data_IF_266903460074
#
_entry.id   IF_266903460074
#
_cell.length_a   1.000
_cell.length_b   1.000
_cell.length_c   1.000
_cell.angle_alpha   90.00
_cell.angle_beta   90.00
_cell.angle_gamma   90.00
#
_symmetry.space_group_name_H-M   'P 1'
#
loop_
_entity.id
_entity.type
_entity.pdbx_description
1 polymer ?
#
# COMPACT_ATOMS: atom_id res chain seq x y z
N UNK A 1 -7.03 3.94 4.89
CA UNK A 1 -5.48 3.85 4.81
C UNK A 1 -4.40 3.43 5.70
N UNK A 2 -4.52 4.83 6.29
CA UNK A 2 -3.79 4.92 7.74
C UNK A 2 -4.26 4.34 8.72
N UNK A 3 -5.34 4.35 9.07
CA UNK A 3 -5.72 3.39 9.96
C UNK A 3 -5.38 1.38 9.40
N UNK A 4 -5.57 1.33 8.50
CA UNK A 4 -5.14 0.09 7.78
C UNK A 4 -3.97 -0.58 8.24
N UNK A 5 -2.84 0.86 8.01
CA UNK A 5 -1.57 0.88 7.98
C UNK A 5 -1.07 0.33 9.19
N UNK A 6 -1.56 1.74 10.44
CA UNK A 6 -1.72 1.37 12.11
C UNK A 6 -2.30 -0.34 12.19
N UNK A 7 -2.71 -0.65 11.66
CA UNK A 7 -3.90 -1.98 12.39
C UNK A 7 -2.38 -3.00 11.71
N UNK A 8 -1.90 -2.98 10.50
CA UNK A 8 -0.81 -3.52 10.52
C UNK A 8 0.22 -3.88 11.04
N UNK A 9 1.03 -2.69 11.37
CA UNK A 9 1.77 -2.89 11.95
C UNK A 9 1.32 -3.01 13.63
N UNK A 10 0.33 -2.66 13.88
CA UNK A 10 0.18 -3.52 15.56
C UNK A 10 -0.13 -4.69 15.73
N UNK A 11 -0.59 -5.25 14.23
CA UNK A 11 -1.20 -6.74 13.95
C UNK A 11 0.53 -7.56 14.27
N UNK A 12 1.40 -6.71 12.98
CA UNK A 12 2.57 -7.25 13.06
C UNK A 12 3.74 -7.40 14.53
N UNK A 13 3.55 -6.37 15.31
CA UNK A 13 3.99 -5.85 16.76
C UNK A 13 3.68 -6.67 17.84
N UNK A 14 2.25 -6.94 17.94
CA UNK A 14 1.81 -7.50 19.01
C UNK A 14 0.53 -8.15 18.82
N UNK A 15 0.84 -9.64 18.07
CA UNK A 15 0.17 -10.49 17.54
C UNK A 15 -0.49 -11.01 18.66
N UNK A 16 -1.83 -10.82 19.12
CA UNK A 16 -3.21 -11.24 20.23
C UNK A 16 -3.63 -11.75 19.32
N UNK A 17 -3.16 -13.10 18.40
CA UNK A 17 -4.07 -13.22 17.45
C UNK A 17 -4.69 -14.46 18.20
N UNK A 18 -6.09 -14.67 18.26
CA UNK A 18 -7.00 -15.62 18.26
C UNK A 18 -6.99 -16.62 17.15
N UNK A 19 -6.89 -16.06 16.38
CA UNK A 19 -7.17 -16.62 14.63
C UNK A 19 -5.67 -16.66 14.60
N UNK A 20 -5.07 -18.26 14.34
CA UNK A 20 -4.22 -18.96 13.80
C UNK A 20 -3.75 -18.72 11.87
N UNK A 21 -4.80 -18.23 11.69
CA UNK A 21 -4.59 -17.84 9.98
C UNK A 21 -4.59 -16.58 9.85
N UNK A 22 -5.19 -15.57 10.89
CA UNK A 22 -4.43 -14.12 10.38
C UNK A 22 -3.00 -14.10 10.54
N UNK A 23 -2.44 -14.57 11.97
CA UNK A 23 -1.07 -14.58 12.31
C UNK A 23 -0.03 -15.60 10.83
N UNK A 24 -0.61 -16.86 10.54
CA UNK A 24 0.09 -17.17 9.33
C UNK A 24 0.49 -16.40 8.46
N UNK A 25 -0.41 -15.20 7.47
CA UNK A 25 -0.72 -14.22 6.70
C UNK A 25 0.60 -13.43 7.40
N UNK A 26 0.00 -12.80 8.30
CA UNK A 26 1.16 -12.16 8.74
C UNK A 26 2.66 -11.89 8.97
N UNK A 27 2.77 -13.35 9.59
CA UNK A 27 4.23 -13.93 9.47
C UNK A 27 4.35 -14.20 7.58
N UNK A 28 3.94 -14.35 6.99
CA UNK A 28 4.40 -14.48 5.72
C UNK A 28 4.82 -12.85 4.43
N UNK A 29 4.41 -11.56 5.12
CA UNK A 29 4.40 -10.81 5.00
C UNK A 29 5.96 -10.44 4.75
N UNK A 30 6.68 -9.74 3.73
CA UNK A 30 8.21 -9.50 3.16
C UNK A 30 8.11 -8.16 3.28
N UNK A 31 7.17 -7.44 2.56
CA UNK A 31 7.21 -6.06 2.23
C UNK A 31 5.58 -5.18 1.93
N UNK A 32 5.45 -3.73 2.76
CA UNK A 32 4.31 -3.42 2.13
C UNK A 32 5.16 -2.33 1.09
N UNK A 33 4.40 -2.04 0.21
CA UNK A 33 4.84 -0.40 -0.53
C UNK A 33 3.62 0.09 -0.61
N UNK A 34 3.22 1.45 0.13
CA UNK A 34 2.04 2.56 -0.38
C UNK A 34 2.54 3.28 -1.69
N UNK A 35 2.26 3.62 -2.41
CA UNK A 35 2.39 4.48 -4.01
C UNK A 35 1.04 5.38 -3.53
N UNK A 36 1.55 6.90 -2.72
CA UNK A 36 0.38 7.81 -2.63
C UNK A 36 0.01 8.83 -3.56
N UNK A 37 -0.77 9.45 -4.02
CA UNK A 37 -1.22 10.04 -5.53
C UNK A 37 -1.96 11.65 -4.73
N UNK A 38 -1.27 12.46 -5.15
CA UNK A 38 -1.86 13.48 -4.74
C UNK A 38 -1.43 14.64 -5.71
N UNK A 39 -2.09 16.06 -5.44
CA UNK A 39 -2.20 16.96 -6.36
C UNK A 39 -1.12 17.79 -5.98
N UNK A 40 -0.52 18.28 -5.10
CA UNK A 40 0.80 18.75 -4.43
C UNK A 40 1.01 18.03 -2.68
N UNK A 41 2.30 18.56 -2.72
CA UNK A 41 2.63 17.93 -1.23
C UNK A 41 1.92 18.27 0.07
N UNK A 42 1.25 19.63 -0.21
CA UNK A 42 0.34 20.11 1.07
C UNK A 42 -0.97 19.33 1.19
N UNK A 43 -1.29 18.50 -0.03
CA UNK A 43 -2.49 17.85 -0.21
C UNK A 43 -2.08 16.44 0.20
N UNK A 44 -0.95 15.95 1.29
CA UNK A 44 -0.39 14.67 1.52
C UNK A 44 -1.25 14.82 2.86
N UNK A 45 -2.14 13.97 2.64
CA UNK A 45 -3.02 13.51 4.04
C UNK A 45 -2.16 13.11 5.17
N UNK A 46 -2.13 13.27 6.65
CA UNK A 46 -1.33 12.66 7.86
C UNK A 46 -0.03 12.38 7.39
N UNK A 47 0.81 13.13 6.74
CA UNK A 47 1.86 12.83 6.48
C UNK A 47 3.00 12.70 7.94
N UNK A 48 2.42 13.56 8.71
CA UNK A 48 3.25 13.16 10.56
C UNK A 48 2.73 11.37 10.88
N UNK A 49 1.72 10.78 10.15
CA UNK A 49 1.43 9.77 10.67
C UNK A 49 2.58 8.75 10.00
N UNK A 50 2.67 9.22 8.82
CA UNK A 50 3.21 8.21 7.52
C UNK A 50 4.31 8.49 7.86
N UNK A 51 5.03 9.24 8.49
CA UNK A 51 6.66 9.34 8.90
C UNK A 51 6.61 8.76 10.24
N UNK A 52 5.75 8.43 11.05
CA UNK A 52 5.65 7.19 12.51
C UNK A 52 5.48 6.11 12.38
N UNK A 53 4.85 5.62 11.13
CA UNK A 53 4.75 4.26 10.68
C UNK A 53 6.19 3.98 9.97
N UNK A 54 6.81 4.51 9.50
CA UNK A 54 8.58 4.19 9.48
C UNK A 54 8.90 4.28 10.65
N UNK A 55 9.17 5.29 11.53
CA UNK A 55 9.75 4.87 13.21
C UNK A 55 9.12 3.79 13.41
N UNK A 56 7.72 3.13 13.96
CA UNK A 56 6.86 1.92 14.12
C UNK A 56 7.60 1.05 13.63
N UNK A 57 7.71 0.70 12.16
CA UNK A 57 8.51 -0.05 11.44
C UNK A 57 9.78 -0.55 11.68
N UNK A 58 10.51 0.60 12.10
CA UNK A 58 12.57 0.68 11.96
C UNK A 58 12.73 0.34 13.62
N UNK A 59 11.33 0.53 14.69
CA UNK A 59 11.96 0.27 15.94
C UNK A 59 11.34 -1.21 16.33
N UNK A 60 10.81 -1.64 15.44
CA UNK A 60 10.22 -3.27 16.06
C UNK A 60 11.01 -3.97 14.70
N UNK A 61 11.66 -3.60 13.64
CA UNK A 61 12.54 -4.00 12.65
C UNK A 61 13.67 -4.21 13.34
N UNK A 62 14.30 -3.90 14.38
CA UNK A 62 15.81 -3.34 14.44
C UNK A 62 15.95 -5.03 16.02
N UNK A 63 16.69 -5.50 15.18
CA UNK A 63 17.32 -7.00 16.12
C UNK A 63 17.88 -6.52 17.17
N UNK A 64 18.23 -5.63 17.84
CA UNK A 64 19.19 -5.33 19.25
C UNK A 64 18.11 -5.06 20.47
N UNK A 65 16.97 -5.30 20.24
CA UNK A 65 16.21 -5.32 21.48
C UNK A 65 14.65 -6.79 21.69
N UNK A 66 15.19 -7.37 21.32
CA UNK A 66 14.47 -8.72 21.78
C UNK A 66 15.40 -9.91 22.46
N UNK A 67 14.78 -9.70 24.14
CA UNK A 67 15.32 -10.74 24.96
C UNK A 67 14.36 -11.87 24.25
N UNK A 68 14.61 -13.03 24.03
CA UNK A 68 14.16 -14.01 23.69
C UNK A 68 12.86 -13.95 22.41
N UNK A 69 12.79 -14.98 21.30
CA UNK A 69 11.98 -15.89 20.94
C UNK A 69 11.22 -15.18 19.61
N UNK A 70 11.14 -13.53 19.66
CA UNK A 70 10.64 -13.17 18.16
C UNK A 70 11.36 -13.38 16.92
N UNK A 71 11.30 -14.43 15.83
CA UNK A 71 12.48 -14.38 14.55
C UNK A 71 11.02 -13.06 13.88
N UNK A 72 11.69 -11.88 13.80
CA UNK A 72 11.10 -10.65 13.64
C UNK A 72 11.09 -10.93 12.00
N UNK A 73 10.57 -11.09 10.90
CA UNK A 73 10.30 -11.28 9.81
C UNK A 73 10.79 -9.95 9.38
N UNK A 74 11.71 -9.39 8.22
CA UNK A 74 12.68 -8.29 7.65
C UNK A 74 11.42 -7.66 6.81
N UNK A 75 10.53 -7.10 7.96
CA UNK A 75 9.18 -6.26 6.93
C UNK A 75 9.39 -5.28 5.96
N UNK A 76 9.76 -4.98 4.65
CA UNK A 76 9.81 -3.67 4.00
C UNK A 76 9.04 -3.13 4.27
N UNK A 77 9.28 -1.80 4.79
CA UNK A 77 8.02 -0.42 4.46
C UNK A 77 8.76 0.62 3.06
N UNK A 78 7.90 0.56 2.16
CA UNK A 78 8.10 1.27 1.40
C UNK A 78 7.10 2.57 1.19
N UNK A 79 7.38 3.87 1.53
CA UNK A 79 6.61 4.54 0.71
C UNK A 79 6.82 5.75 0.08
N UNK A 80 6.10 5.68 -0.86
CA UNK A 80 6.40 6.68 -2.19
C UNK A 80 5.22 7.75 -2.51
N UNK A 81 5.36 8.70 -3.35
CA UNK A 81 4.51 9.54 -3.52
C UNK A 81 4.64 10.35 -4.98
N UNK A 82 3.58 10.50 -5.51
CA UNK A 82 3.10 10.78 -7.03
C UNK A 82 2.09 12.22 -6.93
N UNK A 83 2.97 13.56 -7.51
CA UNK A 83 2.48 14.64 -7.13
C UNK A 83 2.08 15.01 -8.69
N UNK A 84 0.76 15.81 -8.73
CA UNK A 84 0.19 16.11 -10.29
C UNK A 84 1.41 17.51 -10.40
N UNK A 85 1.83 18.45 -9.20
CA UNK A 85 2.57 19.53 -9.39
C UNK A 85 3.51 19.23 -8.00
N UNK A 86 4.85 19.77 -8.70
CA UNK A 86 5.65 19.35 -7.18
C UNK A 86 6.51 20.72 -7.34
N UNK A 87 6.33 21.73 -7.42
CA UNK A 87 6.25 23.37 -7.00
C UNK A 87 7.46 23.90 -5.76
N UNK A 88 7.46 23.00 -5.16
CA UNK A 88 8.43 22.76 -3.93
C UNK A 88 8.38 21.37 -2.86
N UNK A 89 8.50 20.06 -3.81
CA UNK A 89 9.00 19.33 -2.99
C UNK A 89 10.20 19.52 -2.61
N UNK A 90 10.51 19.98 -1.33
CA UNK A 90 11.64 19.62 -1.21
C UNK A 90 12.48 18.18 -0.46
N UNK A 91 12.73 18.15 -1.21
CA UNK A 91 13.66 16.68 -1.20
C UNK A 91 13.48 16.32 0.25
N UNK A 92 12.37 15.64 0.89
CA UNK A 92 11.64 15.54 2.07
C UNK A 92 13.31 14.62 2.34
N UNK A 93 13.99 14.97 3.24
CA UNK A 93 14.86 13.84 3.77
C UNK A 93 14.47 12.65 4.85
N UNK A 94 13.65 12.00 4.40
CA UNK A 94 13.09 10.79 5.23
C UNK A 94 13.54 10.01 4.60
N UNK A 95 14.26 8.62 5.38
CA UNK A 95 14.93 7.58 4.17
C UNK A 95 13.98 7.21 3.43
N UNK A 96 12.82 6.73 3.80
CA UNK A 96 11.40 5.78 3.14
C UNK A 96 10.67 6.69 2.30
N UNK A 97 10.25 7.73 2.31
CA UNK A 97 9.74 8.70 1.90
C UNK A 97 10.48 9.11 0.40
N UNK A 98 9.96 8.55 -0.42
CA UNK A 98 10.42 9.32 -1.92
C UNK A 98 9.23 9.64 -2.83
N UNK A 99 9.53 10.96 -3.59
CA UNK A 99 9.07 11.44 -4.68
C UNK A 99 9.22 10.61 -6.17
N UNK A 100 8.19 10.11 -6.73
CA UNK A 100 8.30 8.87 -7.25
C UNK A 100 8.00 9.27 -8.55
N UNK A 101 6.96 10.22 -8.59
CA UNK A 101 6.90 11.02 -10.15
C UNK A 101 5.95 12.33 -10.22
N UNK A 102 6.16 13.37 -11.02
CA UNK A 102 5.66 14.60 -10.86
C UNK A 102 4.48 14.48 -12.33
N UNK A 103 3.22 14.32 -11.96
CA UNK A 103 2.48 13.97 -13.07
C UNK A 103 1.52 13.07 -12.86
N UNK A 104 1.00 11.85 -13.35
CA UNK A 104 -0.16 11.29 -13.12
C UNK A 104 0.38 9.66 -13.44
N UNK A 105 -0.44 8.85 -12.61
CA UNK A 105 -0.23 7.53 -12.48
C UNK A 105 -0.37 6.82 -14.44
N UNK A 106 0.86 6.24 -14.73
CA UNK A 106 0.58 5.17 -16.10
C UNK A 106 1.66 4.46 -15.96
N UNK A 107 1.49 2.99 -17.20
CA UNK A 107 2.08 2.12 -16.85
C UNK A 107 3.61 1.85 -16.62
N UNK A 108 3.94 2.45 -17.17
CA UNK A 108 5.37 2.49 -16.79
C UNK A 108 6.10 2.94 -15.62
N UNK A 109 5.32 3.49 -14.85
CA UNK A 109 5.24 4.19 -13.51
C UNK A 109 4.90 2.84 -12.52
N UNK A 110 4.27 2.04 -13.02
CA UNK A 110 3.76 0.61 -12.17
C UNK A 110 4.14 -0.12 -11.91
N UNK A 111 4.69 -0.62 -13.24
CA UNK A 111 5.69 -1.45 -13.95
C UNK A 111 7.08 -1.72 -13.05
N UNK A 112 7.49 -0.34 -13.21
CA UNK A 112 9.40 -0.23 -12.31
C UNK A 112 8.65 -0.38 -10.51
N UNK A 113 7.47 0.23 -10.04
CA UNK A 113 7.37 0.06 -8.80
C UNK A 113 7.13 -0.76 -7.60
N UNK A 114 5.37 -1.73 -8.57
CA UNK A 114 5.16 -2.74 -8.01
C UNK A 114 5.63 -3.78 -8.69
N UNK A 115 5.94 -5.04 -7.31
CA UNK A 115 6.17 -6.40 -7.82
C UNK A 115 5.68 -7.29 -8.99
N UNK A 116 6.39 -7.82 -9.79
CA UNK A 116 5.50 -8.58 -10.88
C UNK A 116 4.37 -9.61 -10.13
N UNK A 117 3.05 -9.60 -10.95
CA UNK A 117 1.82 -10.47 -10.64
C UNK A 117 2.20 -11.87 -10.50
N UNK A 118 1.86 -12.27 -9.16
CA UNK A 118 2.19 -13.40 -8.61
C UNK A 118 0.71 -13.45 -7.77
N UNK A 119 0.58 -15.03 -6.86
CA UNK A 119 -0.16 -15.33 -5.68
C UNK A 119 0.17 -14.57 -4.63
N UNK A 120 1.65 -14.21 -4.42
CA UNK A 120 1.87 -13.86 -3.34
C UNK A 120 1.79 -12.03 -3.21
N UNK A 121 1.08 -11.70 -3.96
CA UNK A 121 1.19 -10.17 -4.25
C UNK A 121 -0.48 -9.88 -4.11
N UNK A 122 -0.71 -8.56 -3.44
CA UNK A 122 -1.65 -8.34 -2.86
C UNK A 122 -1.94 -6.63 -3.19
N UNK A 123 -2.42 -6.30 -4.13
CA UNK A 123 -2.32 -5.08 -4.28
C UNK A 123 -4.13 -4.23 -3.71
N UNK A 124 -3.77 -3.14 -3.58
CA UNK A 124 -5.09 -2.23 -2.27
C UNK A 124 -5.05 -1.09 -3.00
N UNK A 125 -6.45 -0.77 -3.94
CA UNK A 125 -6.72 0.40 -4.70
C UNK A 125 -7.57 1.48 -3.58
N UNK A 126 -7.44 2.63 -3.58
CA UNK A 126 -8.09 3.43 -2.97
C UNK A 126 -7.68 4.70 -3.84
N UNK A 127 -9.11 5.13 -4.01
CA UNK A 127 -9.10 6.67 -4.91
C UNK A 127 -10.55 7.32 -5.15
N UNK A 128 -10.39 8.41 -6.49
CA UNK A 128 -11.66 8.81 -6.91
C UNK A 128 -12.07 7.60 -7.90
N UNK A 129 -13.21 7.42 -8.82
CA UNK A 129 -14.12 6.90 -9.46
C UNK A 129 -13.41 6.61 -10.81
N UNK A 130 -12.42 7.92 -11.34
CA UNK A 130 -11.61 8.14 -12.25
C UNK A 130 -10.17 7.65 -12.08
N UNK A 131 -9.68 7.92 -10.77
CA UNK A 131 -8.38 7.00 -10.90
C UNK A 131 -8.66 5.50 -10.83
N UNK A 132 -9.97 4.73 -9.98
CA UNK A 132 -10.32 3.71 -10.30
C UNK A 132 -10.61 3.16 -11.63
N UNK A 133 -11.14 3.48 -11.81
CA UNK A 133 -11.12 3.45 -13.80
C UNK A 133 -9.77 3.33 -14.58
N UNK A 134 -9.21 4.39 -14.46
CA UNK A 134 -7.60 4.18 -15.20
C UNK A 134 -6.85 3.84 -14.62
N UNK A 135 -6.86 2.76 -13.48
CA UNK A 135 -6.02 2.30 -12.71
C UNK A 135 -6.16 0.34 -12.73
N UNK A 136 -7.22 0.30 -12.32
CA UNK A 136 -7.88 -0.94 -12.24
C UNK A 136 -9.45 -1.54 -12.83
N UNK A 137 -9.80 -0.56 -12.76
CA UNK A 137 -11.41 -0.42 -13.44
C UNK A 137 -11.93 0.03 -12.15
N UNK A 138 -13.46 0.40 -12.00
CA UNK A 138 -14.39 0.81 -10.72
C UNK A 138 -14.95 -1.20 -10.49
N UNK A 139 -15.27 -0.44 -9.30
CA UNK A 139 -16.31 -1.36 -8.25
C UNK A 139 -17.58 -1.35 -8.97
N UNK A 140 -18.40 -2.44 -9.11
CA UNK A 140 -20.06 -2.32 -9.45
C UNK A 140 -20.25 -2.58 -8.29
N UNK A 141 -22.26 -2.19 -9.10
CA UNK A 141 -22.86 -2.71 -8.00
C UNK A 141 -23.82 -3.75 -9.00
N UNK A 142 -24.39 -4.90 -8.22
CA UNK A 142 -25.06 -5.89 -8.59
C UNK A 142 -26.40 -5.54 -9.11
N UNK A 143 -27.11 -5.66 -9.96
CA UNK A 143 -28.01 -5.19 -10.58
C UNK A 143 -29.51 -5.58 -9.51
N UNK A 144 -29.47 -6.74 -8.62
CA UNK A 144 -30.20 -7.31 -8.09
C UNK A 144 -30.62 -5.92 -6.77
N UNK A 145 -29.65 -6.20 -6.40
CA UNK A 145 -29.90 -5.65 -4.55
C UNK A 145 -28.35 -4.28 -4.69
N UNK A 146 -28.34 -3.66 -5.60
CA UNK A 146 -27.05 -2.92 -5.75
C UNK A 146 -26.22 -3.17 -4.41
N UNK A 147 -25.47 -4.34 -4.06
CA UNK A 147 -24.82 -4.53 -3.50
C UNK A 147 -23.23 -4.32 -4.27
N UNK A 148 -22.45 -3.53 -3.65
CA UNK A 148 -21.20 -3.16 -4.16
C UNK A 148 -20.47 -4.56 -4.36
N UNK A 149 -19.98 -4.61 -5.47
CA UNK A 149 -19.04 -6.17 -5.90
C UNK A 149 -17.75 -5.04 -6.25
N UNK A 150 -16.66 -6.20 -6.44
CA UNK A 150 -15.50 -5.60 -7.30
C UNK A 150 -15.23 -5.26 -8.56
N UNK A 151 -15.95 -6.37 -9.22
CA UNK A 151 -15.80 -5.62 -10.99
C UNK A 151 -14.60 -6.33 -11.33
N UNK A 152 -14.40 -6.12 -12.70
CA UNK A 152 -13.43 -7.23 -13.11
C UNK A 152 -11.86 -6.18 -12.97
N UNK A 153 -10.55 -6.83 -13.13
CA UNK A 153 -9.39 -5.85 -12.44
C UNK A 153 -9.59 -4.89 -14.54
N UNK A 154 -9.63 -3.90 -14.94
CA UNK A 154 -9.13 -2.98 -15.94
C UNK A 154 -7.76 -2.22 -15.97
N UNK A 155 -7.77 -1.24 -16.72
CA UNK A 155 -6.53 -0.53 -16.50
C UNK A 155 -5.25 -0.61 -16.83
N UNK A 156 -4.71 0.33 -16.01
CA UNK A 156 -3.26 -0.48 -16.02
C UNK A 156 -3.03 -1.48 -15.54
N UNK A 157 -3.13 -2.33 -14.37
CA UNK A 157 -2.91 -3.41 -13.76
C UNK A 157 -3.47 -4.55 -14.48
N UNK A 158 -4.17 -4.18 -15.44
CA UNK A 158 -4.82 -5.48 -16.46
C UNK A 158 -3.95 -5.31 -17.50
N UNK A 159 -3.37 -4.20 -17.91
CA UNK A 159 -2.27 -4.31 -19.13
C UNK A 159 -0.70 -5.13 -18.41
N UNK A 160 -0.63 -4.72 -16.77
CA UNK A 160 0.68 -5.10 -15.95
C UNK A 160 0.04 -6.60 -15.86
N UNK A 161 -1.03 -7.50 -16.47
CA UNK A 161 -1.04 -8.69 -16.06
C UNK A 161 -1.96 -9.21 -14.73
N UNK A 162 -2.30 -8.31 -13.90
CA UNK A 162 -2.99 -8.82 -12.48
C UNK A 162 -4.39 -9.19 -12.60
N UNK A 163 -4.45 -10.12 -11.80
CA UNK A 163 -5.87 -10.58 -12.07
C UNK A 163 -6.57 -10.31 -10.58
N UNK A 164 -8.36 -10.68 -10.71
CA UNK A 164 -8.76 -10.21 -9.82
C UNK A 164 -8.59 -10.93 -8.38
N UNK A 165 -7.67 -11.56 -7.99
CA UNK A 165 -7.31 -12.55 -6.73
C UNK A 165 -6.42 -11.75 -6.31
N UNK A 166 -5.85 -10.95 -7.14
CA UNK A 166 -4.76 -9.57 -6.66
C UNK A 166 -4.76 -8.68 -6.43
N UNK A 167 -5.95 -8.32 -7.02
CA UNK A 167 -6.68 -6.71 -6.54
C UNK A 167 -7.90 -6.81 -5.93
N UNK A 168 -7.61 -5.62 -4.90
CA UNK A 168 -8.97 -5.80 -4.29
C UNK A 168 -9.20 -3.64 -4.33
N UNK A 169 -10.58 -3.49 -4.11
CA UNK A 169 -10.89 -2.00 -4.18
C UNK A 169 -11.72 -1.70 -3.45
N UNK A 170 -11.76 -0.22 -2.90
CA UNK A 170 -12.12 0.28 -1.57
C UNK A 170 -13.70 0.85 -1.92
#
# INVERSE_FOLDING_TARGET
MIQILKEICNLVSFPQFENEEVYNIMQGIQEICLINCNKSERDIICMSDLQSVDSIFARYLNPLLSHEQWNHSNIKFKCSHVLENADKFNKLHVSNHKLLHVGRLHTDLLRATLPPPSDQVLILVSGSSDMLTHVCGNTSRRPEDQQKTQGDVEGILKELGYTSDMVYKF
#
